data_IF_443868917015
#
_entry.id   IF_443868917015
#
_cell.length_a   1.000
_cell.length_b   1.000
_cell.length_c   1.000
_cell.angle_alpha   90.00
_cell.angle_beta   90.00
_cell.angle_gamma   90.00
#
_symmetry.space_group_name_H-M   'P 1'
#
loop_
_entity.id
_entity.type
_entity.pdbx_description
1 polymer ?
2 non-polymer ?
3 water ?
#
# COMPACT_ATOMS: atom_id res chain seq x y z
N UNK A 7 13.07 28.99 -5.60
CA UNK A 7 12.24 30.14 -5.95
C UNK A 7 10.77 29.83 -5.78
N UNK A 8 10.32 28.73 -6.39
CA UNK A 8 8.93 28.31 -6.27
C UNK A 8 8.60 27.83 -4.86
N UNK A 9 8.15 28.75 -4.02
CA UNK A 9 7.87 28.44 -2.62
C UNK A 9 6.51 28.98 -2.17
N UNK A 10 5.69 28.11 -1.58
CA UNK A 10 4.47 28.54 -0.93
C UNK A 10 4.78 28.86 0.54
N UNK A 11 4.45 30.08 0.97
CA UNK A 11 4.73 30.52 2.35
C UNK A 11 3.69 30.01 3.34
N UNK A 12 3.03 28.91 3.01
CA UNK A 12 1.98 28.34 3.85
C UNK A 12 2.52 27.82 5.17
N UNK A 13 1.99 28.35 6.27
CA UNK A 13 2.37 27.89 7.61
C UNK A 13 1.36 26.86 8.11
N UNK A 14 1.86 25.88 8.85
CA UNK A 14 1.01 24.81 9.37
C UNK A 14 1.77 23.49 9.46
N UNK A 15 1.10 22.46 9.95
CA UNK A 15 1.72 21.15 10.09
C UNK A 15 0.91 20.05 9.38
N UNK A 16 1.57 18.94 9.08
CA UNK A 16 0.92 17.81 8.41
C UNK A 16 1.47 16.50 8.97
N UNK A 17 0.64 15.81 9.76
CA UNK A 17 1.08 14.56 10.38
C UNK A 17 0.56 13.36 9.58
N UNK A 18 1.48 12.55 9.08
CA UNK A 18 1.11 11.39 8.26
C UNK A 18 1.46 10.07 8.93
N UNK A 19 0.44 9.25 9.17
CA UNK A 19 0.65 7.90 9.70
C UNK A 19 0.54 6.90 8.56
N UNK A 20 1.54 6.05 8.42
CA UNK A 20 1.57 5.10 7.31
C UNK A 20 2.31 3.79 7.65
N UNK A 21 2.41 2.91 6.65
CA UNK A 21 3.08 1.62 6.83
C UNK A 21 4.47 1.65 6.19
N UNK A 22 5.17 0.52 6.25
CA UNK A 22 6.50 0.40 5.65
C UNK A 22 6.45 0.56 4.13
N UNK A 23 5.71 -0.33 3.48
CA UNK A 23 5.63 -0.38 2.02
C UNK A 23 5.29 0.96 1.39
N UNK A 24 4.31 1.67 1.96
CA UNK A 24 3.92 2.98 1.45
C UNK A 24 5.03 4.00 1.65
N UNK A 25 5.61 4.02 2.85
CA UNK A 25 6.67 4.97 3.18
C UNK A 25 7.98 4.62 2.46
N UNK A 26 8.21 3.35 2.24
CA UNK A 26 9.30 2.83 1.45
C UNK A 26 9.34 2.99 -0.05
N UNK A 27 8.22 2.76 -0.71
CA UNK A 27 8.17 2.64 -2.16
C UNK A 27 7.19 3.62 -2.83
N UNK A 28 6.25 4.17 -2.05
CA UNK A 28 5.21 5.04 -2.61
C UNK A 28 5.34 6.49 -2.16
N UNK A 29 5.78 6.70 -0.93
CA UNK A 29 5.87 8.04 -0.34
C UNK A 29 7.09 8.92 -0.66
N UNK A 30 8.33 8.37 -0.60
CA UNK A 30 9.52 9.22 -0.67
C UNK A 30 9.58 10.22 -1.84
N UNK A 31 9.11 9.81 -3.02
CA UNK A 31 9.06 10.70 -4.16
C UNK A 31 8.12 11.87 -3.91
N UNK A 32 6.98 11.59 -3.29
CA UNK A 32 5.99 12.61 -2.98
C UNK A 32 6.47 13.50 -1.83
N UNK A 33 7.07 12.88 -0.82
CA UNK A 33 7.54 13.59 0.37
C UNK A 33 8.56 14.68 0.04
N UNK A 34 9.59 14.34 -0.74
CA UNK A 34 10.65 15.28 -1.07
C UNK A 34 10.11 16.41 -1.95
N UNK A 35 9.18 16.08 -2.83
CA UNK A 35 8.54 17.08 -3.66
C UNK A 35 7.67 18.03 -2.85
N UNK A 36 7.16 17.54 -1.73
CA UNK A 36 6.29 18.35 -0.87
C UNK A 36 7.09 19.39 -0.08
N UNK A 37 8.10 18.94 0.64
CA UNK A 37 8.90 19.81 1.49
C UNK A 37 9.72 20.83 0.69
N UNK A 38 9.91 20.56 -0.61
CA UNK A 38 10.63 21.48 -1.47
C UNK A 38 9.74 22.62 -1.97
N UNK A 39 8.43 22.50 -1.74
CA UNK A 39 7.49 23.53 -2.15
C UNK A 39 6.76 24.13 -0.94
N UNK A 40 6.92 23.49 0.21
CA UNK A 40 6.33 24.01 1.45
C UNK A 40 7.33 23.99 2.60
N UNK A 41 8.30 24.92 2.58
CA UNK A 41 9.35 24.97 3.61
C UNK A 41 8.79 25.35 4.98
N UNK A 42 7.66 26.05 5.00
CA UNK A 42 7.06 26.52 6.25
C UNK A 42 6.06 25.51 6.82
N UNK A 43 5.88 24.38 6.12
CA UNK A 43 4.99 23.34 6.61
C UNK A 43 5.76 22.29 7.41
N UNK A 44 5.39 22.11 8.67
CA UNK A 44 6.06 21.15 9.54
C UNK A 44 5.56 19.74 9.27
N UNK A 45 6.35 18.96 8.53
CA UNK A 45 5.95 17.59 8.17
C UNK A 45 6.39 16.58 9.22
N UNK A 46 5.43 15.81 9.73
CA UNK A 46 5.72 14.75 10.69
C UNK A 46 5.17 13.43 10.19
N UNK A 47 5.99 12.37 10.27
CA UNK A 47 5.57 11.05 9.80
C UNK A 47 5.67 10.00 10.89
N UNK A 48 4.71 9.07 10.91
CA UNK A 48 4.70 8.00 11.90
C UNK A 48 4.44 6.65 11.24
N UNK A 49 5.46 5.78 11.25
CA UNK A 49 5.30 4.42 10.76
C UNK A 49 4.81 3.49 11.87
N UNK A 50 3.87 2.61 11.53
CA UNK A 50 3.36 1.63 12.47
C UNK A 50 2.49 0.59 11.79
N UNK A 51 1.99 -0.36 12.57
CA UNK A 51 1.06 -1.36 12.06
C UNK A 51 -0.23 -0.67 11.61
N UNK A 52 -0.81 -1.15 10.50
CA UNK A 52 -2.01 -0.58 9.90
C UNK A 52 -3.18 -0.44 10.88
N UNK A 53 -3.23 -1.34 11.86
CA UNK A 53 -4.28 -1.30 12.87
C UNK A 53 -3.98 -0.22 13.92
N UNK A 54 -2.74 0.25 13.96
CA UNK A 54 -2.34 1.32 14.87
C UNK A 54 -2.30 2.66 14.14
N UNK A 55 -2.15 2.59 12.82
CA UNK A 55 -2.15 3.78 11.98
C UNK A 55 -3.53 4.43 11.96
N UNK A 56 -4.57 3.61 11.82
CA UNK A 56 -5.94 4.09 11.79
C UNK A 56 -6.43 4.54 13.17
N UNK A 57 -5.62 4.29 14.20
CA UNK A 57 -5.93 4.72 15.54
C UNK A 57 -5.26 6.06 15.85
N UNK A 58 -4.22 6.39 15.10
CA UNK A 58 -3.50 7.64 15.29
C UNK A 58 -4.29 8.82 14.74
N UNK A 59 -4.83 8.66 13.54
CA UNK A 59 -5.62 9.70 12.89
C UNK A 59 -6.95 9.93 13.63
N UNK A 60 -7.61 8.88 14.11
CA UNK A 60 -8.88 9.06 14.79
C UNK A 60 -8.75 9.87 16.03
N UNK A 61 -7.70 9.60 16.77
CA UNK A 61 -7.49 10.17 18.07
C UNK A 61 -6.71 11.43 17.92
N UNK A 62 -6.44 11.80 16.69
CA UNK A 62 -5.92 13.11 16.42
C UNK A 62 -4.46 13.27 16.54
N UNK A 63 -3.78 12.15 16.60
CA UNK A 63 -2.33 12.16 16.63
C UNK A 63 -1.71 12.12 15.27
N UNK A 64 -2.55 12.17 14.27
CA UNK A 64 -2.13 12.19 12.87
C UNK A 64 -3.27 12.76 12.00
N UNK A 65 -2.90 13.36 10.88
CA UNK A 65 -3.88 13.92 9.95
C UNK A 65 -4.35 12.90 8.93
N UNK A 66 -3.41 12.37 8.15
CA UNK A 66 -3.74 11.39 7.13
C UNK A 66 -3.25 9.99 7.49
N UNK A 67 -3.95 8.98 6.98
CA UNK A 67 -3.58 7.60 7.19
C UNK A 67 -3.40 6.90 5.84
N UNK A 68 -2.19 6.96 5.30
CA UNK A 68 -1.91 6.33 4.01
C UNK A 68 -1.50 4.88 4.21
N UNK A 69 -2.47 3.98 4.13
CA UNK A 69 -2.23 2.55 4.27
C UNK A 69 -3.18 1.75 3.39
N UNK A 70 -3.09 0.44 3.42
CA UNK A 70 -4.00 -0.39 2.67
C UNK A 70 -5.29 -0.69 3.35
N UNK A 71 -5.95 -1.73 2.92
CA UNK A 71 -7.37 -1.84 3.12
C UNK A 71 -7.68 -1.67 4.58
N UNK A 72 -6.76 -2.08 5.43
CA UNK A 72 -6.95 -2.30 6.87
C UNK A 72 -7.71 -1.19 7.60
N UNK A 73 -7.88 -0.03 6.95
CA UNK A 73 -8.61 1.08 7.53
C UNK A 73 -10.12 0.88 7.46
N UNK A 74 -10.55 -0.18 6.76
CA UNK A 74 -11.97 -0.47 6.56
C UNK A 74 -12.68 -0.84 7.86
N UNK A 75 -11.94 -1.39 8.80
CA UNK A 75 -12.50 -1.78 10.07
C UNK A 75 -12.98 -0.54 10.74
N UNK A 76 -12.23 0.54 10.54
CA UNK A 76 -12.54 1.79 11.20
C UNK A 76 -13.50 2.64 10.37
N UNK A 77 -14.79 2.53 10.70
CA UNK A 77 -15.82 3.36 10.10
C UNK A 77 -15.85 4.72 10.76
N UNK A 78 -14.72 5.11 11.35
CA UNK A 78 -14.54 6.36 12.08
C UNK A 78 -14.56 7.60 11.27
N UNK A 79 -13.97 7.53 10.11
CA UNK A 79 -13.99 8.69 9.26
C UNK A 79 -13.35 8.39 7.90
N UNK A 80 -13.27 9.42 7.06
CA UNK A 80 -13.29 9.42 5.61
C UNK A 80 -12.20 8.56 5.07
N UNK A 81 -12.45 7.95 3.95
CA UNK A 81 -11.52 6.99 3.35
C UNK A 81 -11.52 7.13 1.83
N UNK A 82 -10.40 7.54 1.27
CA UNK A 82 -10.29 7.80 -0.17
C UNK A 82 -9.32 6.83 -0.86
N UNK A 83 -9.75 6.25 -2.00
CA UNK A 83 -8.92 5.33 -2.77
C UNK A 83 -7.82 6.06 -3.54
N UNK A 84 -6.59 5.58 -3.45
CA UNK A 84 -5.46 6.22 -4.12
C UNK A 84 -5.00 5.47 -5.36
N UNK A 85 -4.57 4.22 -5.18
CA UNK A 85 -4.11 3.40 -6.29
C UNK A 85 -4.22 1.91 -6.00
N UNK A 86 -4.34 1.11 -7.06
CA UNK A 86 -4.33 -0.34 -6.94
C UNK A 86 -2.91 -0.87 -7.07
N UNK A 87 -2.63 -1.99 -6.40
CA UNK A 87 -1.34 -2.66 -6.52
C UNK A 87 -1.52 -4.17 -6.36
N UNK A 88 -0.58 -4.94 -6.90
CA UNK A 88 -0.66 -6.40 -6.81
C UNK A 88 0.69 -7.04 -6.48
N UNK A 89 0.65 -8.31 -6.10
CA UNK A 89 1.84 -9.03 -5.67
C UNK A 89 2.67 -9.55 -6.85
N UNK A 90 3.88 -9.99 -6.53
CA UNK A 90 4.77 -10.62 -7.50
C UNK A 90 5.69 -11.55 -6.73
N UNK A 91 5.80 -12.79 -7.18
CA UNK A 91 6.62 -13.75 -6.44
C UNK A 91 8.11 -13.61 -6.79
N UNK A 92 8.95 -13.62 -5.76
CA UNK A 92 10.40 -13.51 -5.93
C UNK A 92 11.09 -14.82 -5.54
N UNK A 93 11.87 -15.36 -6.49
CA UNK A 93 12.60 -16.60 -6.26
C UNK A 93 14.04 -16.48 -6.71
N UNK A 94 14.89 -17.39 -6.24
CA UNK A 94 16.26 -17.48 -6.69
C UNK A 94 16.28 -17.93 -8.16
N UNK A 95 17.33 -17.58 -8.90
CA UNK A 95 17.41 -17.98 -10.31
C UNK A 95 17.57 -19.49 -10.46
N UNK A 96 17.88 -20.16 -9.36
CA UNK A 96 18.04 -21.61 -9.34
C UNK A 96 16.75 -22.33 -8.93
N UNK A 97 15.66 -21.57 -8.83
CA UNK A 97 14.38 -22.14 -8.40
C UNK A 97 13.55 -22.62 -9.59
N UNK A 98 12.85 -23.75 -9.43
CA UNK A 98 11.99 -24.34 -10.46
C UNK A 98 10.95 -23.38 -11.03
N UNK A 99 10.42 -22.49 -10.19
CA UNK A 99 9.42 -21.53 -10.63
C UNK A 99 10.00 -20.48 -11.59
N UNK A 100 11.28 -20.26 -11.51
CA UNK A 100 11.95 -19.16 -12.17
C UNK A 100 11.72 -19.32 -13.64
N UNK A 101 11.55 -20.57 -14.01
CA UNK A 101 11.47 -21.01 -15.38
C UNK A 101 10.05 -21.15 -15.97
N UNK A 102 9.02 -20.58 -15.36
CA UNK A 102 7.69 -20.89 -15.80
C UNK A 102 6.75 -19.74 -16.18
N UNK A 103 5.93 -19.99 -17.21
CA UNK A 103 4.90 -19.06 -17.60
C UNK A 103 3.56 -19.71 -17.63
N UNK A 104 2.62 -19.09 -16.97
CA UNK A 104 3.01 -18.23 -15.90
C UNK A 104 2.64 -19.12 -14.75
N UNK A 105 3.16 -18.84 -13.58
CA UNK A 105 2.91 -19.75 -12.53
C UNK A 105 1.47 -19.62 -12.28
N UNK A 106 0.97 -20.53 -11.49
CA UNK A 106 -0.43 -20.65 -11.25
C UNK A 106 -0.66 -20.79 -9.79
N UNK A 107 -1.89 -20.60 -9.38
CA UNK A 107 -2.26 -20.60 -7.99
C UNK A 107 -2.00 -21.91 -7.31
N UNK A 108 -2.23 -22.99 -8.05
CA UNK A 108 -2.00 -24.34 -7.54
C UNK A 108 -0.52 -24.68 -7.51
N UNK A 109 0.23 -24.16 -8.48
CA UNK A 109 1.65 -24.49 -8.61
C UNK A 109 2.55 -23.69 -7.66
N UNK A 110 1.94 -22.77 -6.92
CA UNK A 110 2.68 -21.97 -5.95
C UNK A 110 2.57 -22.57 -4.55
N UNK A 111 1.51 -23.33 -4.31
CA UNK A 111 1.25 -23.92 -3.00
C UNK A 111 2.08 -25.18 -2.76
N UNK A 112 2.85 -25.59 -3.76
CA UNK A 112 3.68 -26.77 -3.64
C UNK A 112 5.04 -26.44 -3.04
N UNK A 113 5.26 -25.16 -2.74
CA UNK A 113 6.54 -24.71 -2.19
C UNK A 113 6.34 -24.00 -0.85
N UNK A 114 7.40 -23.96 -0.02
CA UNK A 114 7.32 -23.15 1.20
C UNK A 114 7.21 -21.67 0.84
N UNK A 115 6.40 -20.91 1.58
CA UNK A 115 6.13 -19.53 1.22
C UNK A 115 6.67 -18.51 2.22
N UNK A 116 7.04 -17.34 1.72
CA UNK A 116 7.45 -16.22 2.56
C UNK A 116 6.66 -14.98 2.14
N UNK A 117 5.55 -14.71 2.82
CA UNK A 117 4.64 -13.63 2.45
C UNK A 117 4.50 -12.56 3.51
N UNK A 118 3.49 -11.69 3.34
CA UNK A 118 3.18 -10.67 4.33
C UNK A 118 2.35 -11.28 5.48
N UNK A 119 2.32 -10.62 6.62
CA UNK A 119 1.74 -11.24 7.76
C UNK A 119 0.40 -10.70 8.07
N UNK A 120 -0.60 -11.48 7.73
CA UNK A 120 -1.92 -11.21 8.20
C UNK A 120 -1.95 -9.74 7.96
N UNK A 121 -2.38 -8.96 8.94
CA UNK A 121 -2.87 -7.60 8.71
C UNK A 121 -1.95 -6.59 8.05
N UNK A 122 -0.67 -6.61 8.37
CA UNK A 122 0.26 -5.67 7.80
C UNK A 122 0.59 -5.98 6.36
N UNK A 123 0.32 -4.98 5.52
CA UNK A 123 0.60 -4.94 4.10
C UNK A 123 0.07 -6.06 3.18
N UNK A 124 -1.23 -6.36 3.26
CA UNK A 124 -1.92 -7.20 2.27
C UNK A 124 -2.06 -8.74 2.12
N UNK A 125 -1.88 -9.51 3.18
CA UNK A 125 -1.79 -10.96 3.11
C UNK A 125 -2.92 -11.86 2.63
N UNK A 126 -4.16 -11.57 2.97
CA UNK A 126 -5.20 -12.48 2.56
C UNK A 126 -6.38 -11.76 2.01
N UNK A 127 -6.82 -12.24 0.85
CA UNK A 127 -5.95 -13.04 0.03
C UNK A 127 -5.35 -14.24 0.75
N UNK A 128 -4.02 -14.26 0.83
CA UNK A 128 -3.25 -15.46 1.13
C UNK A 128 -3.62 -16.07 2.43
N UNK A 129 -3.79 -17.37 2.35
CA UNK A 129 -4.42 -18.17 3.38
C UNK A 129 -5.89 -18.15 3.02
N UNK A 130 -6.29 -17.12 2.29
CA UNK A 130 -7.69 -16.91 1.98
C UNK A 130 -8.03 -17.05 0.56
N UNK A 131 -7.10 -16.70 -0.31
CA UNK A 131 -7.26 -16.95 -1.71
C UNK A 131 -7.22 -18.42 -1.86
N UNK A 132 -6.34 -19.05 -1.14
CA UNK A 132 -6.25 -20.46 -1.25
C UNK A 132 -7.53 -21.10 -0.77
N UNK A 133 -8.13 -20.58 0.27
CA UNK A 133 -9.19 -21.27 0.92
C UNK A 133 -10.07 -21.51 -0.26
N UNK A 134 -10.13 -20.51 -1.12
CA UNK A 134 -10.99 -20.51 -2.26
C UNK A 134 -10.67 -21.61 -3.18
N UNK A 135 -9.39 -21.89 -3.32
CA UNK A 135 -8.95 -22.91 -4.22
C UNK A 135 -8.81 -24.20 -3.48
N UNK A 136 -9.28 -24.20 -2.24
CA UNK A 136 -9.24 -25.33 -1.35
C UNK A 136 -7.82 -25.83 -1.09
N UNK A 137 -6.86 -24.92 -1.12
CA UNK A 137 -5.46 -25.30 -0.92
C UNK A 137 -4.98 -25.01 0.50
N UNK A 138 -3.95 -25.75 0.92
CA UNK A 138 -3.33 -25.55 2.23
C UNK A 138 -1.82 -25.34 2.07
N UNK A 139 -1.41 -24.10 1.77
CA UNK A 139 0.00 -23.79 1.48
C UNK A 139 0.88 -23.81 2.73
N UNK A 140 2.14 -24.18 2.56
CA UNK A 140 3.09 -24.18 3.67
C UNK A 140 3.82 -22.83 3.76
N UNK A 141 3.37 -21.98 4.67
CA UNK A 141 3.95 -20.65 4.83
C UNK A 141 4.86 -20.61 6.06
N UNK A 142 6.17 -20.48 5.81
CA UNK A 142 7.17 -20.57 6.87
C UNK A 142 7.66 -19.22 7.37
N UNK A 143 7.28 -18.14 6.69
CA UNK A 143 7.69 -16.81 7.12
C UNK A 143 6.64 -15.74 6.74
N UNK A 144 6.12 -15.07 7.76
CA UNK A 144 5.20 -13.95 7.57
C UNK A 144 5.86 -12.66 8.05
N UNK A 145 6.32 -11.83 7.12
CA UNK A 145 7.05 -10.61 7.47
C UNK A 145 6.24 -9.34 7.20
N UNK A 146 6.57 -8.27 7.93
CA UNK A 146 5.89 -6.99 7.80
C UNK A 146 6.26 -6.29 6.48
N UNK A 147 7.55 -6.26 6.17
CA UNK A 147 8.03 -5.59 4.97
C UNK A 147 8.56 -6.57 3.93
N UNK A 148 9.07 -6.04 2.83
CA UNK A 148 9.56 -6.86 1.73
C UNK A 148 11.09 -6.96 1.72
N UNK A 149 11.74 -6.05 2.43
CA UNK A 149 13.20 -6.07 2.54
C UNK A 149 13.61 -7.31 3.34
N UNK A 150 12.82 -7.65 4.34
CA UNK A 150 13.05 -8.85 5.13
C UNK A 150 12.78 -10.10 4.30
N UNK A 151 11.66 -10.12 3.60
CA UNK A 151 11.26 -11.26 2.79
C UNK A 151 12.31 -11.66 1.75
N UNK A 152 12.79 -10.68 0.99
CA UNK A 152 13.78 -10.94 -0.05
C UNK A 152 15.10 -11.49 0.51
N UNK A 153 15.48 -11.05 1.71
CA UNK A 153 16.69 -11.55 2.34
C UNK A 153 16.57 -13.03 2.68
N UNK A 154 15.37 -13.45 3.07
CA UNK A 154 15.13 -14.86 3.40
C UNK A 154 14.78 -15.69 2.16
N UNK A 155 14.64 -15.01 1.03
CA UNK A 155 14.52 -15.68 -0.25
C UNK A 155 15.92 -16.03 -0.76
N UNK A 156 16.85 -15.10 -0.59
CA UNK A 156 18.26 -15.33 -0.92
C UNK A 156 18.84 -16.43 -0.04
N UNK A 157 18.34 -16.52 1.19
CA UNK A 157 18.75 -17.58 2.11
C UNK A 157 18.21 -18.93 1.65
N UNK A 158 17.00 -18.93 1.10
CA UNK A 158 16.40 -20.14 0.57
C UNK A 158 15.42 -20.80 1.52
N UNK A 159 14.76 -20.00 2.36
CA UNK A 159 13.79 -20.53 3.30
C UNK A 159 12.48 -20.86 2.60
N UNK A 160 12.26 -20.24 1.45
CA UNK A 160 11.06 -20.49 0.68
C UNK A 160 10.80 -19.46 -0.40
N UNK A 161 9.65 -19.58 -1.07
CA UNK A 161 9.26 -18.65 -2.13
C UNK A 161 8.61 -17.40 -1.57
N UNK A 162 9.14 -16.24 -1.94
CA UNK A 162 8.60 -14.98 -1.47
C UNK A 162 7.44 -14.46 -2.31
N UNK A 163 6.48 -13.83 -1.66
CA UNK A 163 5.37 -13.17 -2.35
C UNK A 163 5.20 -11.74 -1.84
N UNK A 164 5.74 -10.78 -2.59
CA UNK A 164 5.73 -9.38 -2.18
C UNK A 164 5.06 -8.46 -3.21
N UNK A 165 4.90 -7.19 -2.86
CA UNK A 165 4.34 -6.19 -3.78
C UNK A 165 5.27 -6.03 -4.98
N UNK A 166 4.69 -5.68 -6.13
CA UNK A 166 5.46 -5.51 -7.35
C UNK A 166 6.43 -4.34 -7.25
N UNK A 167 5.98 -3.27 -6.60
CA UNK A 167 6.81 -2.08 -6.41
C UNK A 167 7.99 -2.33 -5.48
N UNK A 168 7.94 -3.42 -4.73
CA UNK A 168 9.00 -3.77 -3.80
C UNK A 168 10.17 -4.45 -4.52
N UNK A 169 10.00 -4.72 -5.81
CA UNK A 169 11.03 -5.32 -6.63
C UNK A 169 11.53 -4.32 -7.68
N UNK A 170 12.83 -4.16 -7.77
CA UNK A 170 13.39 -3.49 -8.93
C UNK A 170 14.75 -4.01 -9.25
N UNK A 171 15.01 -4.17 -10.51
CA UNK A 171 16.26 -4.76 -10.92
C UNK A 171 17.25 -3.75 -10.55
N UNK A 172 18.49 -4.16 -10.47
CA UNK A 172 19.49 -3.22 -10.08
C UNK A 172 19.40 -2.69 -8.69
N UNK A 173 18.40 -3.10 -7.94
CA UNK A 173 18.36 -2.67 -6.57
C UNK A 173 18.41 -4.09 -6.07
N UNK A 174 17.60 -4.96 -6.65
CA UNK A 174 17.60 -6.37 -6.26
C UNK A 174 17.68 -7.30 -7.46
N UNK A 175 18.87 -7.46 -8.01
CA UNK A 175 19.05 -8.12 -9.29
C UNK A 175 19.50 -9.55 -9.26
N UNK A 176 19.59 -10.17 -8.11
CA UNK A 176 19.96 -11.55 -8.06
C UNK A 176 18.72 -12.33 -7.86
N UNK A 177 17.59 -11.64 -7.92
CA UNK A 177 16.33 -12.33 -7.71
C UNK A 177 15.53 -12.42 -9.00
N UNK A 178 14.57 -13.35 -9.05
CA UNK A 178 13.71 -13.51 -10.21
C UNK A 178 12.29 -13.02 -9.91
N UNK A 179 11.79 -12.12 -10.76
CA UNK A 179 10.46 -11.56 -10.58
C UNK A 179 9.43 -12.24 -11.47
N UNK A 180 8.28 -12.59 -10.90
CA UNK A 180 7.20 -13.21 -11.65
C UNK A 180 5.86 -12.54 -11.29
N UNK A 181 5.12 -12.08 -12.30
CA UNK A 181 3.83 -11.43 -12.05
C UNK A 181 2.78 -12.40 -11.54
N UNK A 182 1.98 -11.94 -10.58
CA UNK A 182 0.93 -12.78 -9.98
C UNK A 182 -0.38 -12.03 -9.84
N UNK A 183 -0.67 -11.15 -10.79
CA UNK A 183 -1.93 -10.41 -10.77
C UNK A 183 -3.08 -11.26 -11.32
N UNK A 184 -2.72 -12.32 -12.06
CA UNK A 184 -3.68 -13.32 -12.50
C UNK A 184 -3.91 -14.31 -11.38
N UNK A 185 -2.96 -14.40 -10.46
CA UNK A 185 -3.04 -15.28 -9.31
C UNK A 185 -3.82 -14.64 -8.16
N UNK A 186 -3.43 -13.43 -7.81
CA UNK A 186 -4.06 -12.72 -6.70
C UNK A 186 -4.75 -11.44 -7.16
N UNK A 187 -5.90 -11.13 -6.56
CA UNK A 187 -6.62 -9.89 -6.88
C UNK A 187 -5.85 -8.69 -6.32
N UNK A 188 -6.01 -7.53 -6.95
CA UNK A 188 -5.28 -6.33 -6.54
C UNK A 188 -5.79 -5.75 -5.21
N UNK A 189 -4.91 -5.10 -4.47
CA UNK A 189 -5.30 -4.43 -3.23
C UNK A 189 -5.38 -2.92 -3.44
N UNK A 190 -6.22 -2.26 -2.64
CA UNK A 190 -6.46 -0.83 -2.81
C UNK A 190 -5.84 0.00 -1.69
N UNK A 191 -4.80 0.76 -2.01
CA UNK A 191 -4.20 1.68 -1.05
C UNK A 191 -5.14 2.86 -0.83
N UNK A 192 -5.50 3.09 0.43
CA UNK A 192 -6.45 4.14 0.77
C UNK A 192 -5.77 5.23 1.60
N UNK A 193 -6.43 6.37 1.74
CA UNK A 193 -5.95 7.42 2.62
C UNK A 193 -7.03 7.81 3.63
N UNK A 194 -6.71 7.69 4.91
CA UNK A 194 -7.68 7.92 5.97
C UNK A 194 -7.53 9.25 6.68
N UNK A 195 -8.62 10.00 6.74
CA UNK A 195 -8.66 11.28 7.44
C UNK A 195 -10.07 11.55 7.98
N UNK A 196 -10.25 12.68 8.67
CA UNK A 196 -11.53 12.99 9.30
C UNK A 196 -12.26 14.14 8.62
N UNK A 197 -13.59 14.12 8.70
CA UNK A 197 -14.43 15.19 8.17
C UNK A 197 -14.21 16.49 8.95
N UNK A 198 -13.84 16.35 10.22
CA UNK A 198 -13.56 17.49 11.08
C UNK A 198 -12.24 18.15 10.69
N UNK A 199 -11.34 17.38 10.10
CA UNK A 199 -10.05 17.90 9.68
C UNK A 199 -10.21 18.92 8.56
N UNK A 200 -9.91 20.19 8.86
CA UNK A 200 -9.96 21.25 7.86
C UNK A 200 -8.86 21.03 6.83
N UNK A 201 -9.26 20.75 5.59
CA UNK A 201 -8.30 20.46 4.53
C UNK A 201 -7.60 21.73 4.04
N UNK A 202 -6.33 21.84 4.37
CA UNK A 202 -5.50 22.96 3.93
C UNK A 202 -5.10 22.78 2.47
N UNK A 203 -4.62 23.85 1.85
CA UNK A 203 -4.26 23.80 0.44
C UNK A 203 -3.07 22.88 0.19
N UNK A 204 -2.15 22.84 1.16
CA UNK A 204 -0.99 21.95 1.05
C UNK A 204 -1.39 20.49 1.24
N UNK A 205 -2.55 20.26 1.86
CA UNK A 205 -3.07 18.91 2.03
C UNK A 205 -3.69 18.41 0.72
N UNK A 206 -4.48 19.26 0.07
CA UNK A 206 -5.06 18.94 -1.24
C UNK A 206 -3.97 18.63 -2.27
N UNK A 207 -2.96 19.48 -2.32
CA UNK A 207 -1.84 19.32 -3.25
C UNK A 207 -1.06 18.04 -2.97
N UNK A 208 -0.97 17.65 -1.70
CA UNK A 208 -0.28 16.43 -1.32
C UNK A 208 -1.05 15.20 -1.80
N UNK A 209 -2.37 15.25 -1.67
CA UNK A 209 -3.23 14.14 -2.09
C UNK A 209 -3.21 13.94 -3.60
N UNK A 210 -3.33 15.04 -4.34
CA UNK A 210 -3.37 14.97 -5.81
C UNK A 210 -2.01 14.63 -6.39
N UNK A 211 -0.96 14.71 -5.57
CA UNK A 211 0.38 14.32 -5.98
C UNK A 211 0.60 12.83 -5.68
N UNK A 212 -0.08 12.33 -4.66
CA UNK A 212 -0.02 10.91 -4.32
C UNK A 212 -1.11 10.16 -5.09
N UNK A 213 -2.13 10.89 -5.51
CA UNK A 213 -3.24 10.33 -6.28
C UNK A 213 -3.81 11.37 -7.23
N UNK A 214 -3.30 11.39 -8.47
CA UNK A 214 -3.62 12.40 -9.50
C UNK A 214 -5.12 12.62 -9.70
N UNK A 215 -5.89 11.55 -9.59
CA UNK A 215 -7.34 11.63 -9.80
C UNK A 215 -8.06 12.35 -8.66
N UNK A 216 -7.43 12.38 -7.49
CA UNK A 216 -8.05 13.02 -6.32
C UNK A 216 -7.80 14.53 -6.28
N UNK A 217 -8.43 15.27 -7.18
CA UNK A 217 -8.38 16.73 -7.18
C UNK A 217 -9.28 17.28 -6.07
N UNK A 218 -9.22 18.59 -5.84
CA UNK A 218 -10.00 19.23 -4.78
C UNK A 218 -11.49 18.96 -4.90
N UNK A 219 -12.04 19.18 -6.10
CA UNK A 219 -13.47 18.94 -6.33
C UNK A 219 -13.83 17.46 -6.21
N UNK A 220 -12.89 16.58 -6.53
CA UNK A 220 -13.09 15.15 -6.35
C UNK A 220 -13.05 14.79 -4.86
N UNK A 221 -12.10 15.38 -4.15
CA UNK A 221 -11.98 15.18 -2.70
C UNK A 221 -13.19 15.74 -1.96
N UNK A 222 -13.57 16.99 -2.29
CA UNK A 222 -14.70 17.64 -1.65
C UNK A 222 -16.03 16.89 -1.89
N UNK A 223 -16.21 16.39 -3.11
CA UNK A 223 -17.41 15.62 -3.44
C UNK A 223 -17.48 14.34 -2.62
N UNK A 224 -16.34 13.67 -2.48
CA UNK A 224 -16.26 12.45 -1.67
C UNK A 224 -16.56 12.73 -0.21
N UNK A 225 -16.07 13.86 0.28
CA UNK A 225 -16.34 14.28 1.65
C UNK A 225 -17.81 14.65 1.82
N UNK A 226 -18.37 15.30 0.80
CA UNK A 226 -19.78 15.68 0.79
C UNK A 226 -20.67 14.45 0.95
N UNK A 227 -20.36 13.40 0.19
CA UNK A 227 -21.04 12.12 0.34
C UNK A 227 -20.66 11.52 1.69
N UNK A 228 -21.64 11.46 2.60
CA UNK A 228 -21.38 11.05 3.98
C UNK A 228 -21.39 9.53 4.15
N UNK A 229 -20.60 8.84 3.34
CA UNK A 229 -20.47 7.40 3.40
C UNK A 229 -19.26 6.92 2.60
N UNK A 230 -18.42 6.10 3.23
CA UNK A 230 -17.28 5.51 2.54
C UNK A 230 -17.69 4.57 1.42
N UNK A 231 -18.85 3.93 1.60
CA UNK A 231 -19.38 3.01 0.59
C UNK A 231 -19.80 3.79 -0.66
N UNK A 232 -20.36 4.98 -0.46
CA UNK A 232 -20.74 5.86 -1.56
C UNK A 232 -19.49 6.40 -2.27
N UNK A 233 -18.45 6.67 -1.50
CA UNK A 233 -17.17 7.12 -2.05
C UNK A 233 -16.56 6.03 -2.93
N UNK A 234 -16.50 4.81 -2.39
CA UNK A 234 -15.94 3.67 -3.09
C UNK A 234 -16.76 3.33 -4.34
N UNK A 235 -18.01 3.77 -4.36
CA UNK A 235 -18.88 3.54 -5.51
C UNK A 235 -18.79 4.68 -6.53
N UNK A 236 -18.30 5.83 -6.09
CA UNK A 236 -18.11 6.98 -6.98
C UNK A 236 -17.00 6.70 -7.99
N UNK A 237 -16.04 5.89 -7.58
CA UNK A 237 -14.92 5.54 -8.44
C UNK A 237 -15.14 4.20 -9.13
N UNK A 238 -16.41 3.80 -9.27
CA UNK A 238 -16.76 2.56 -9.94
C UNK A 238 -16.40 2.61 -11.42
N UNK A 239 -16.77 3.70 -12.07
CA UNK A 239 -16.45 3.89 -13.48
C UNK A 239 -15.16 4.70 -13.66
N UNK A 240 -14.51 5.03 -12.54
CA UNK A 240 -13.26 5.78 -12.57
C UNK A 240 -12.08 4.84 -12.33
N UNK A 241 -11.09 4.87 -13.22
CA UNK A 241 -9.94 3.97 -13.12
C UNK A 241 -8.82 4.54 -12.24
N UNK A 242 -8.21 3.68 -11.44
CA UNK A 242 -7.16 4.09 -10.50
C UNK A 242 -5.79 3.64 -11.00
N UNK A 243 -4.72 4.31 -10.54
CA UNK A 243 -3.36 3.88 -10.89
C UNK A 243 -3.09 2.44 -10.47
N UNK A 244 -2.32 1.70 -11.28
CA UNK A 244 -2.09 0.28 -11.04
C UNK A 244 -0.60 0.00 -10.85
N UNK A 245 -0.21 -0.35 -9.63
CA UNK A 245 1.18 -0.69 -9.36
C UNK A 245 1.36 -2.17 -9.01
X LIG B 1 1.43 7.75 -5.14
X LIG B 1 2.35 7.13 -6.05
X LIG B 1 2.02 5.68 -6.20
X LIG B 1 2.98 4.89 -5.60
X LIG B 1 2.25 7.80 -7.38
X LIG B 1 2.96 8.82 -7.62
X LIG B 1 4.68 3.14 -6.02
X LIG B 1 4.06 4.46 -6.32
X LIG B 1 4.39 5.05 -7.35
X LIG B 1 1.47 7.36 -8.25
X LIG C 1 -5.13 2.65 -15.26
X LIG C 1 -4.37 3.69 -14.64
X LIG C 1 -2.93 3.51 -14.96
X LIG C 1 -2.29 2.86 -13.93
X LIG C 1 -4.83 5.03 -15.13
X LIG C 1 -5.25 5.89 -14.31
X LIG C 1 -0.30 4.25 -13.42
X LIG C 1 -0.92 2.95 -13.81
X LIG C 1 -0.22 1.96 -13.98
X LIG C 1 -4.81 5.28 -16.35
#
# INVERSE_FOLDING_TARGET
HHHHHHEHTWPDKGSLYIATTHTQARYALPGVIKGFIERYPRVSLHMHQGSPTQIAEAVSKGNADFAIATEALHLYDDLVMLPCYHWNRSIVVTPDHPLAATSSVTIEALAQYPLVTYTFGFTGRSELDTAFNRAGLTPRIVFTATDADVIKTYVRLGLGVGVIASMAVDPLADPDLVRIDAHDIFSHSTTKIGFRRSTFLRSYMYDFIQRFAPHLTRDVVDTAVALRSNEEIEAMFQDIKLPEK
OAS N CA CB OG C O C2A C1A OAC OXT
OAS N CA CB OG C O C2A C1A OAC OXT
#
